data_IF_437845893336
#
_entry.id   IF_437845893336
#
_cell.length_a   1.000
_cell.length_b   1.000
_cell.length_c   1.000
_cell.angle_alpha   90.00
_cell.angle_beta   90.00
_cell.angle_gamma   90.00
#
_symmetry.space_group_name_H-M   'P 1'
#
loop_
_entity.id
_entity.type
_entity.pdbx_description
1 polymer ?
#
# COMPACT_ATOMS: atom_id res chain seq x y z
N UNK A 1 -7.06 11.73 7.18
CA UNK A 1 -6.40 11.37 5.76
C UNK A 1 -6.62 10.12 5.25
N UNK A 2 -6.59 9.78 4.04
CA UNK A 2 -7.12 8.60 3.33
C UNK A 2 -5.90 8.13 2.76
N UNK A 3 -5.58 6.62 2.72
CA UNK A 3 -4.65 5.78 2.25
C UNK A 3 -5.12 5.08 1.04
N UNK A 4 -4.28 5.37 -0.08
CA UNK A 4 -4.63 3.95 -1.26
C UNK A 4 -3.49 3.47 -2.09
N UNK A 5 -3.84 2.84 -2.91
CA UNK A 5 -3.07 2.39 -3.89
C UNK A 5 -2.99 2.74 -5.06
N UNK A 6 -2.18 3.67 -5.74
CA UNK A 6 -1.80 4.41 -6.52
C UNK A 6 -1.34 3.43 -7.43
N UNK A 7 -0.66 2.60 -7.37
CA UNK A 7 0.04 2.14 -8.54
C UNK A 7 0.41 0.62 -8.22
N UNK A 8 0.59 -0.38 -8.90
CA UNK A 8 1.31 -1.98 -8.59
C UNK A 8 0.32 -2.52 -7.62
N UNK A 9 0.33 -3.65 -7.27
CA UNK A 9 -0.73 -4.45 -6.58
C UNK A 9 0.39 -4.75 -5.15
N UNK A 10 -0.63 -4.68 -4.21
CA UNK A 10 0.02 -5.87 -2.99
C UNK A 10 -0.05 -7.11 -2.95
N UNK A 11 1.04 -8.04 -2.54
CA UNK A 11 0.73 -9.42 -2.77
C UNK A 11 -0.71 -9.69 -1.99
N UNK A 12 -0.91 -10.72 -2.69
CA UNK A 12 -2.22 -11.52 -2.48
C UNK A 12 -2.34 -12.01 -1.10
N UNK A 13 -3.45 -11.39 0.15
CA UNK A 13 -3.88 -11.88 1.16
C UNK A 13 -3.31 -10.43 2.21
N UNK A 14 -2.58 -9.73 1.88
CA UNK A 14 -2.28 -8.22 2.20
C UNK A 14 -3.70 -7.18 1.65
N UNK A 15 -3.89 -6.58 2.76
CA UNK A 15 -4.46 -5.20 2.45
C UNK A 15 -4.19 -3.51 3.09
N UNK A 16 -4.79 -2.78 2.43
CA UNK A 16 -4.11 -0.99 3.03
C UNK A 16 -5.45 -1.14 3.71
N UNK A 17 -5.59 -0.60 4.98
CA UNK A 17 -5.95 0.10 5.55
C UNK A 17 -6.19 1.27 5.54
N UNK A 18 -7.45 1.80 5.01
CA UNK A 18 -7.70 3.20 3.88
C UNK A 18 -7.16 4.24 5.27
N UNK A 19 -7.57 4.42 6.92
CA UNK A 19 -7.89 5.44 7.47
C UNK A 19 -6.43 5.08 8.38
N UNK A 20 -5.63 4.20 7.96
CA UNK A 20 -4.68 4.26 9.11
C UNK A 20 -3.27 4.00 8.32
N UNK A 21 -3.44 3.67 7.29
CA UNK A 21 -2.19 3.45 6.49
C UNK A 21 -1.57 1.91 6.82
N UNK A 22 -2.14 1.45 7.20
CA UNK A 22 -1.84 -0.33 7.56
C UNK A 22 -2.11 -1.10 7.04
N UNK A 23 -0.66 -1.82 5.97
CA UNK A 23 -0.88 -2.83 5.38
C UNK A 23 -0.58 -4.23 6.38
N UNK A 24 -1.77 -4.98 6.43
CA UNK A 24 -1.37 -6.26 6.92
C UNK A 24 -2.19 -7.16 6.58
N UNK A 25 -2.12 -8.35 6.80
CA UNK A 25 -2.93 -9.85 6.32
C UNK A 25 -1.62 -10.76 6.23
N UNK A 26 -1.66 -11.96 5.60
CA UNK A 26 -0.66 -13.09 5.43
C UNK A 26 -0.48 -12.99 3.59
N UNK A 27 0.80 -12.89 3.12
CA UNK A 27 0.96 -12.97 1.93
C UNK A 27 0.95 -14.47 1.58
N UNK A 28 0.22 -14.55 0.03
CA UNK A 28 -0.19 -16.07 0.07
C UNK A 28 1.04 -16.59 -0.79
N UNK A 29 2.08 -15.79 -1.61
CA UNK A 29 2.79 -15.76 -2.72
C UNK A 29 4.07 -15.27 -2.43
N UNK A 30 5.04 -15.88 -2.97
CA UNK A 30 6.35 -15.50 -2.73
C UNK A 30 6.53 -14.35 -3.54
N UNK A 31 7.38 -13.62 -4.02
CA UNK A 31 8.35 -12.78 -4.70
C UNK A 31 8.54 -11.03 -4.40
N UNK A 32 8.58 -10.23 -5.11
CA UNK A 32 8.99 -8.81 -5.06
C UNK A 32 7.93 -8.22 -5.70
N UNK A 33 7.13 -7.06 -5.05
CA UNK A 33 6.17 -6.31 -5.15
C UNK A 33 6.23 -4.63 -5.32
N UNK A 34 6.32 -4.25 -6.34
CA UNK A 34 6.63 -2.84 -6.76
C UNK A 34 5.00 -2.32 -6.21
N UNK A 35 4.77 -1.36 -5.22
CA UNK A 35 3.78 -1.05 -4.56
C UNK A 35 4.01 0.66 -4.73
N UNK A 36 2.73 1.77 -5.24
CA UNK A 36 2.61 2.88 -4.95
C UNK A 36 1.61 3.20 -4.30
N UNK A 37 2.06 3.44 -3.08
CA UNK A 37 1.01 3.78 -1.71
C UNK A 37 0.67 5.73 -1.86
N UNK A 38 -0.63 6.06 -1.73
CA UNK A 38 -0.69 7.57 -1.75
C UNK A 38 -1.34 8.14 -0.60
N UNK A 39 -1.09 8.93 -0.07
CA UNK A 39 -2.23 9.50 0.84
C UNK A 39 -2.29 11.18 0.51
N UNK A 40 -4.28 11.19 0.65
CA UNK A 40 -4.25 12.50 0.45
C UNK A 40 -4.98 13.01 2.21
N UNK A 41 -4.13 13.93 2.45
CA UNK A 41 -4.99 14.77 4.16
C UNK A 41 -6.33 14.95 3.53
N UNK A 42 -7.06 15.80 4.64
CA UNK A 42 -7.73 16.52 4.83
C UNK A 42 -8.23 18.00 3.92
N UNK A 43 -7.02 18.86 3.79
CA UNK A 43 -6.90 20.20 2.62
C UNK A 43 -6.33 19.76 1.55
N UNK A 44 -6.44 18.33 1.24
CA UNK A 44 -6.51 17.83 -0.24
C UNK A 44 -4.88 17.13 -0.90
N UNK A 45 -3.79 17.90 -0.56
CA UNK A 45 -2.55 18.00 0.07
C UNK A 45 -2.61 16.06 -0.23
N UNK A 46 -1.54 16.00 -1.41
CA UNK A 46 -0.98 14.48 -1.92
C UNK A 46 -0.07 14.17 -1.41
N UNK A 47 0.47 13.17 -0.70
CA UNK A 47 1.80 12.72 -1.02
C UNK A 47 1.46 10.82 -1.72
N UNK A 48 2.50 10.74 -2.60
CA UNK A 48 3.09 9.20 -3.16
C UNK A 48 4.64 8.58 -2.90
N UNK A 49 4.57 7.43 -2.93
CA UNK A 49 5.74 6.68 -2.36
C UNK A 49 5.86 5.22 -2.86
N UNK A 50 6.88 4.97 -3.71
CA UNK A 50 6.98 3.83 -3.88
C UNK A 50 7.85 2.88 -2.74
N UNK A 51 6.73 1.38 -2.18
CA UNK A 51 7.09 0.66 -1.62
C UNK A 51 7.52 -0.56 -2.12
N UNK A 52 9.05 -1.41 -1.82
CA UNK A 52 9.28 -2.69 -2.19
C UNK A 52 9.23 -3.59 -1.42
N UNK A 53 7.99 -4.12 -1.52
CA UNK A 53 7.57 -5.73 -0.73
C UNK A 53 8.13 -7.20 -1.02
N UNK A 54 9.36 -7.56 -0.31
CA UNK A 54 9.74 -8.68 -0.60
C UNK A 54 9.46 -9.80 0.21
N UNK A 55 8.51 -11.06 -0.23
CA UNK A 55 7.82 -11.75 0.02
C UNK A 55 8.92 -13.37 -0.16
N UNK A 56 9.14 -14.08 0.94
CA UNK A 56 10.20 -15.62 0.63
C UNK A 56 9.21 -16.08 1.92
#
# INVERSE_FOLDING_TARGET
MRWRISGGALPRGLKLAARTGTIAGRPVSPGTFRVRVSVRDALGATSTKTLVLSVR
#
